data_IF_678881077104
#
_entry.id   IF_678881077104
#
_cell.length_a   1.000
_cell.length_b   1.000
_cell.length_c   1.000
_cell.angle_alpha   90.00
_cell.angle_beta   90.00
_cell.angle_gamma   90.00
#
_symmetry.space_group_name_H-M   'P 1'
#
loop_
_entity.id
_entity.type
_entity.pdbx_description
1 polymer ?
#
# COMPACT_ATOMS: atom_id res chain seq x y z
N UNK A 1 6.15 -16.13 15.39
CA UNK A 1 6.26 -16.69 14.43
C UNK A 1 6.40 -16.16 12.87
N UNK A 2 6.94 -16.67 12.19
CA UNK A 2 7.32 -16.16 10.72
C UNK A 2 5.88 -15.92 10.37
N UNK A 3 6.28 -14.18 9.92
CA UNK A 3 5.79 -13.37 8.73
C UNK A 3 5.92 -13.59 7.14
N UNK A 4 5.15 -13.98 6.22
CA UNK A 4 5.21 -13.90 4.47
C UNK A 4 5.02 -12.93 4.21
N UNK A 5 3.77 -11.88 4.82
CA UNK A 5 3.05 -10.62 3.92
C UNK A 5 3.06 -10.11 5.25
N UNK A 6 3.41 -8.98 4.49
CA UNK A 6 2.75 -7.26 5.53
C UNK A 6 1.96 -7.01 5.80
N UNK A 7 0.64 -7.57 5.70
CA UNK A 7 -0.39 -7.62 5.96
C UNK A 7 -1.18 -9.04 6.41
N UNK A 8 -1.89 -8.96 7.34
CA UNK A 8 -3.18 -10.34 7.74
C UNK A 8 -3.84 -10.44 6.36
N UNK A 9 -3.96 -11.30 5.66
CA UNK A 9 -4.83 -11.68 4.50
C UNK A 9 -5.92 -12.35 5.18
N UNK A 10 -6.77 -11.61 5.13
CA UNK A 10 -8.30 -11.67 5.82
C UNK A 10 -9.18 -12.31 4.37
N UNK A 11 -9.97 -13.94 4.22
CA UNK A 11 -10.17 -14.41 2.73
C UNK A 11 -11.52 -13.04 2.67
N UNK A 12 -11.38 -12.87 1.26
CA UNK A 12 -12.54 -11.70 0.84
C UNK A 12 -14.13 -12.89 0.34
N UNK A 13 -14.78 -12.70 1.02
CA UNK A 13 -15.97 -13.44 1.08
C UNK A 13 -16.77 -12.68 -0.26
N UNK A 14 -16.80 -13.60 -1.11
CA UNK A 14 -17.64 -12.78 -2.32
C UNK A 14 -18.63 -13.71 -2.45
N UNK A 15 -20.00 -13.40 -2.91
CA UNK A 15 -21.25 -13.17 -3.41
C UNK A 15 -22.39 -13.80 -1.89
N UNK A 16 -21.97 -13.46 -0.71
CA UNK A 16 -23.05 -13.23 0.21
C UNK A 16 -23.41 -11.54 0.16
N UNK A 17 -24.79 -11.13 0.33
CA UNK A 17 -24.70 -9.75 0.35
C UNK A 17 -25.65 -10.00 1.66
N UNK A 18 -25.06 -10.75 2.46
CA UNK A 18 -25.95 -10.36 3.48
C UNK A 18 -25.46 -9.50 4.73
N UNK A 19 -24.17 -8.83 4.64
CA UNK A 19 -24.15 -7.75 5.37
C UNK A 19 -22.73 -6.68 4.66
N UNK A 20 -23.26 -6.10 4.02
CA UNK A 20 -22.28 -5.31 3.01
C UNK A 20 -22.05 -4.29 3.16
N UNK A 21 -21.58 -3.70 4.30
CA UNK A 21 -21.70 -2.70 5.09
C UNK A 21 -20.26 -3.81 6.20
N UNK A 22 -18.53 -3.50 5.11
CA UNK A 22 -17.81 -4.04 6.36
C UNK A 22 -17.68 -3.34 7.69
N UNK A 23 -19.17 -3.18 8.53
CA UNK A 23 -18.91 -3.08 9.93
C UNK A 23 -17.34 -3.63 10.52
N UNK A 24 -16.55 -2.78 10.79
CA UNK A 24 -15.38 -3.47 11.13
C UNK A 24 -15.48 -3.43 12.76
N UNK A 25 -15.26 -4.57 13.33
CA UNK A 25 -15.82 -4.82 14.97
C UNK A 25 -15.26 -3.32 15.87
N UNK A 26 -15.81 -3.30 16.11
CA UNK A 26 -15.78 -2.32 17.76
C UNK A 26 -14.34 -2.25 18.37
N UNK A 27 -12.99 -2.56 18.24
CA UNK A 27 -12.15 -2.17 18.22
C UNK A 27 -11.85 -1.25 19.63
N UNK A 28 -11.35 -1.46 20.56
CA UNK A 28 -10.99 -0.25 21.65
C UNK A 28 -9.89 0.65 21.02
N UNK A 29 -10.20 2.32 21.21
CA UNK A 29 -9.94 3.08 20.89
C UNK A 29 -8.57 3.08 22.34
N UNK A 30 -7.08 3.62 21.21
CA UNK A 30 -5.97 2.96 22.40
C UNK A 30 -5.35 4.83 23.04
N UNK A 31 -4.67 4.35 23.60
CA UNK A 31 -4.39 5.65 24.36
C UNK A 31 -3.16 6.65 23.79
N UNK A 32 -2.92 7.76 24.75
CA UNK A 32 -1.86 8.96 23.92
C UNK A 32 -0.68 8.18 23.54
N UNK A 33 -0.10 7.36 24.56
CA UNK A 33 1.39 7.05 24.31
C UNK A 33 1.19 5.35 22.96
N UNK A 34 0.10 4.77 22.92
CA UNK A 34 -0.01 3.88 22.15
C UNK A 34 0.01 4.45 20.54
N UNK A 35 -0.81 5.87 20.65
CA UNK A 35 -0.89 6.50 18.90
C UNK A 35 0.16 7.07 18.49
N UNK A 36 1.19 7.67 20.28
CA UNK A 36 3.03 8.35 19.65
C UNK A 36 3.40 7.34 18.78
N UNK A 37 3.67 5.81 19.77
CA UNK A 37 4.38 4.48 19.46
C UNK A 37 4.10 4.32 17.89
N UNK A 38 2.94 3.86 17.53
CA UNK A 38 2.07 3.95 16.07
C UNK A 38 2.71 5.14 15.07
N UNK A 39 2.55 6.36 15.16
CA UNK A 39 2.95 7.33 14.93
C UNK A 39 4.65 7.61 14.28
N UNK A 40 5.35 7.00 15.40
CA UNK A 40 6.84 6.77 15.24
C UNK A 40 7.38 5.65 14.36
N UNK A 41 6.22 4.45 14.47
CA UNK A 41 6.59 3.52 13.59
C UNK A 41 6.74 3.58 12.26
N UNK A 42 5.27 4.64 11.87
CA UNK A 42 4.96 4.55 10.67
C UNK A 42 6.09 5.70 9.87
N UNK A 43 6.48 7.04 10.60
CA UNK A 43 6.99 7.82 10.04
C UNK A 43 8.92 7.19 10.10
N UNK A 44 8.88 6.32 10.75
CA UNK A 44 10.43 6.10 10.84
C UNK A 44 10.70 4.69 9.24
N UNK A 45 9.54 4.23 9.07
CA UNK A 45 9.40 3.23 7.93
C UNK A 45 8.98 3.27 6.87
N UNK A 46 8.45 5.02 6.59
CA UNK A 46 7.89 5.73 5.71
C UNK A 46 9.18 5.88 4.42
N UNK A 47 10.32 6.00 5.25
CA UNK A 47 11.34 6.10 3.86
C UNK A 47 12.05 5.23 3.31
N UNK A 48 11.90 4.27 4.53
CA UNK A 48 12.37 3.09 4.23
C UNK A 48 11.52 2.08 3.66
N UNK A 49 10.07 1.96 3.52
CA UNK A 49 8.97 1.82 2.45
C UNK A 49 9.21 2.34 0.95
N UNK A 50 9.66 3.79 0.87
CA UNK A 50 9.94 4.04 -0.05
C UNK A 50 11.47 4.01 -0.93
N UNK A 51 12.37 4.10 -0.20
CA UNK A 51 13.52 3.82 -0.92
C UNK A 51 13.89 2.58 -0.90
N UNK A 52 13.41 1.42 -0.09
CA UNK A 52 14.48 0.14 -0.09
C UNK A 52 13.15 -0.92 -0.28
N UNK A 53 12.25 -0.70 0.53
CA UNK A 53 11.20 -1.86 0.56
C UNK A 53 9.89 -1.49 0.27
N UNK A 54 9.53 -1.74 -0.70
CA UNK A 54 8.27 -0.99 -1.61
C UNK A 54 7.25 -1.74 -1.38
N UNK A 55 7.36 -3.25 -0.38
CA UNK A 55 6.13 -4.57 -0.24
C UNK A 55 5.52 -4.20 1.01
N UNK A 56 6.09 -3.41 1.91
CA UNK A 56 5.59 -2.93 3.19
C UNK A 56 4.77 -1.48 2.88
N UNK A 57 4.72 -0.77 1.50
CA UNK A 57 4.08 0.56 1.68
C UNK A 57 2.86 0.47 1.67
N UNK A 58 1.78 -0.22 1.43
CA UNK A 58 0.13 -0.82 1.17
C UNK A 58 0.15 -0.79 3.25
N UNK A 59 0.51 -1.47 3.87
CA UNK A 59 0.25 -1.93 5.14
C UNK A 59 0.87 -0.58 5.43
N UNK A 60 1.96 0.20 5.64
CA UNK A 60 2.16 1.34 6.57
C UNK A 60 0.67 2.41 5.90
N UNK A 61 0.34 2.14 4.67
CA UNK A 61 -0.64 3.19 4.11
C UNK A 61 -2.05 2.73 5.21
N UNK A 62 -1.88 1.70 5.16
CA UNK A 62 -3.36 1.62 6.03
C UNK A 62 -3.16 1.76 7.46
N UNK A 63 -2.07 1.72 8.17
CA UNK A 63 -2.18 2.19 9.26
C UNK A 63 -1.64 3.43 9.53
N UNK A 64 -1.41 4.44 8.40
CA UNK A 64 -1.49 6.17 8.42
C UNK A 64 -2.68 6.60 8.71
N UNK A 65 -3.83 5.91 7.55
CA UNK A 65 -5.10 5.98 7.72
C UNK A 65 -5.86 6.01 9.23
N UNK A 66 -5.73 5.34 10.23
CA UNK A 66 -6.02 5.16 11.19
C UNK A 66 -5.50 5.93 12.61
N UNK A 67 -4.19 6.51 11.81
CA UNK A 67 -3.46 7.17 13.05
C UNK A 67 -3.73 7.78 14.05
N UNK A 68 -4.91 8.85 13.39
CA UNK A 68 -6.02 9.72 14.42
C UNK A 68 -6.43 9.29 15.50
N UNK A 69 -6.85 8.79 15.28
CA UNK A 69 -8.05 7.34 16.03
C UNK A 69 -7.58 6.24 16.25
N UNK A 70 -6.19 5.59 16.66
CA UNK A 70 -6.18 4.49 16.55
C UNK A 70 -6.53 3.43 17.48
N UNK A 71 -6.72 1.97 17.00
CA UNK A 71 -7.19 1.05 17.60
C UNK A 71 -6.51 0.34 18.20
N UNK A 72 -7.04 -0.90 18.75
CA UNK A 72 -6.48 -2.69 19.10
C UNK A 72 -5.92 -3.27 17.39
N UNK A 73 -6.79 -3.18 17.30
CA UNK A 73 -6.68 -3.56 15.36
C UNK A 73 -5.39 -3.30 14.72
N UNK A 74 -5.04 -1.74 14.96
CA UNK A 74 -4.19 -1.12 14.43
C UNK A 74 -2.93 -1.09 15.17
N UNK A 75 -2.77 -1.44 16.15
CA UNK A 75 -1.78 -1.77 16.80
C UNK A 75 -1.25 -3.14 16.58
N UNK A 76 -2.30 -4.31 16.58
CA UNK A 76 -1.84 -5.85 15.81
C UNK A 76 -1.23 -5.54 14.69
N UNK A 77 -2.16 -4.63 13.25
CA UNK A 77 -1.61 -4.08 12.10
C UNK A 77 0.11 -4.17 12.16
N UNK A 78 0.50 -3.13 13.39
CA UNK A 78 2.06 -2.50 13.60
C UNK A 78 2.38 -3.74 13.60
N UNK A 79 2.02 -4.41 14.87
CA UNK A 79 2.96 -5.78 15.43
C UNK A 79 3.39 -6.97 13.54
N UNK A 80 2.29 -6.92 13.51
CA UNK A 80 1.99 -7.60 12.33
C UNK A 80 3.08 -7.27 11.45
N UNK A 81 3.31 -6.10 10.61
CA UNK A 81 4.37 -5.31 10.04
C UNK A 81 5.63 -5.52 10.47
N UNK A 82 6.07 -5.26 11.91
CA UNK A 82 7.29 -5.42 12.67
C UNK A 82 8.16 -7.21 12.45
N UNK A 83 6.87 -7.73 12.56
CA UNK A 83 7.03 -9.41 12.70
C UNK A 83 7.55 -9.78 11.17
N UNK A 84 6.79 -9.55 10.29
CA UNK A 84 7.35 -9.48 8.64
C UNK A 84 8.57 -8.82 8.46
N UNK A 85 9.02 -7.78 8.44
CA UNK A 85 10.30 -7.12 8.65
C UNK A 85 11.32 -7.72 9.38
N UNK A 86 10.99 -8.10 10.50
CA UNK A 86 12.16 -8.75 10.90
C UNK A 86 12.01 -10.11 10.24
N UNK A 87 11.26 -10.92 9.87
CA UNK A 87 11.21 -12.38 8.96
C UNK A 87 12.18 -11.50 7.52
N UNK A 88 11.77 -10.60 7.32
CA UNK A 88 12.67 -10.44 6.10
C UNK A 88 13.34 -9.23 6.13
N UNK A 89 14.47 -9.15 6.55
CA UNK A 89 15.36 -8.01 6.89
C UNK A 89 16.43 -7.86 5.20
N UNK A 90 16.14 -8.62 4.03
CA UNK A 90 17.37 -8.50 3.50
C UNK A 90 16.67 -7.82 2.28
N UNK A 91 15.58 -7.12 2.18
CA UNK A 91 15.40 -6.66 1.14
C UNK A 91 16.29 -5.67 0.17
N UNK A 92 15.87 -6.20 -1.25
CA UNK A 92 16.65 -5.43 -2.83
C UNK A 92 16.27 -5.22 -3.69
N UNK A 93 16.33 -3.93 -3.81
CA UNK A 93 15.80 -2.99 -5.17
C UNK A 93 16.95 -3.40 -6.22
N UNK A 94 17.02 -3.89 -6.82
CA UNK A 94 17.62 -4.42 -8.21
C UNK A 94 17.54 -2.79 -9.77
N UNK A 95 18.27 -2.51 -9.98
CA UNK A 95 18.85 -1.82 -11.01
C UNK A 95 19.68 -1.93 -11.85
N UNK A 96 18.75 -2.10 -13.08
CA UNK A 96 19.29 -2.02 -14.36
C UNK A 96 19.77 -1.16 -15.43
N UNK A 97 20.87 -1.12 -16.24
CA UNK A 97 21.13 -0.21 -17.35
C UNK A 97 19.89 -0.63 -18.74
N UNK A 98 19.35 1.27 -18.85
CA UNK A 98 18.32 1.25 -19.59
C UNK A 98 18.46 2.59 -20.18
N UNK A 99 17.48 2.70 -21.61
CA UNK A 99 17.33 4.06 -21.97
C UNK A 99 17.00 5.38 -21.00
N UNK A 100 16.93 5.09 -19.93
CA UNK A 100 16.33 6.38 -19.09
C UNK A 100 14.80 6.67 -19.48
N UNK A 101 14.01 5.73 -20.58
CA UNK A 101 12.72 6.37 -20.20
C UNK A 101 12.04 6.28 -19.14
N UNK A 102 11.06 7.05 -18.82
CA UNK A 102 9.53 6.89 -17.62
C UNK A 102 8.97 5.95 -17.92
N UNK A 103 9.06 4.85 -16.89
CA UNK A 103 7.68 3.88 -17.48
C UNK A 103 6.77 4.22 -16.15
N UNK A 104 5.99 4.04 -16.19
CA UNK A 104 4.67 3.88 -14.80
C UNK A 104 3.79 3.03 -14.90
N UNK A 105 3.89 2.05 -13.89
CA UNK A 105 2.72 1.34 -13.36
C UNK A 105 1.95 1.94 -12.78
N UNK A 106 0.47 1.77 -13.26
CA UNK A 106 -0.43 2.48 -12.41
C UNK A 106 -1.94 1.67 -11.67
N UNK A 107 -2.28 1.31 -10.57
CA UNK A 107 -3.09 0.37 -10.23
C UNK A 107 -4.24 1.19 -9.22
N UNK A 108 -5.09 0.87 -9.36
CA UNK A 108 -5.87 0.99 -8.26
C UNK A 108 -6.86 -0.08 -7.58
N UNK A 109 -7.22 0.27 -5.92
CA UNK A 109 -8.18 -1.18 -5.11
C UNK A 109 -9.44 -0.31 -5.48
N UNK A 110 -9.99 -0.79 -5.77
CA UNK A 110 -11.78 -0.09 -5.50
C UNK A 110 -12.14 -0.28 -4.32
N UNK A 111 -12.51 0.76 -3.42
CA UNK A 111 -13.45 0.17 -2.28
C UNK A 111 -13.41 -0.76 -1.40
N UNK A 112 -11.72 -0.85 -1.35
CA UNK A 112 -10.59 -1.97 -0.08
C UNK A 112 -9.88 -1.42 1.27
N UNK A 113 -9.97 0.28 0.96
CA UNK A 113 -9.54 0.78 2.26
C UNK A 113 -10.45 1.25 3.05
N UNK A 114 -10.08 0.98 4.11
CA UNK A 114 -11.49 1.48 5.12
C UNK A 114 -12.32 2.17 4.97
N UNK A 115 -13.55 2.78 5.46
CA UNK A 115 -14.62 3.52 5.24
C UNK A 115 -15.30 3.23 3.67
N UNK A 116 -14.99 2.14 2.76
CA UNK A 116 -14.90 2.18 1.61
C UNK A 116 -14.23 2.97 -0.22
N UNK A 117 -12.59 3.25 0.87
CA UNK A 117 -12.52 4.24 -0.19
C UNK A 117 -11.45 2.88 -1.25
N UNK A 118 -11.20 4.10 -2.05
CA UNK A 118 -10.43 3.45 -3.46
C UNK A 118 -8.64 3.66 -2.78
N UNK A 119 -7.91 3.12 -3.33
CA UNK A 119 -6.60 3.32 -3.11
C UNK A 119 -5.32 3.16 -4.63
N UNK A 120 -5.20 4.19 -4.97
CA UNK A 120 -4.15 4.42 -5.98
C UNK A 120 -2.81 3.72 -5.36
N UNK A 121 -2.16 2.91 -6.35
CA UNK A 121 -0.80 2.84 -6.36
C UNK A 121 -0.24 2.80 -7.83
N UNK A 122 1.46 3.27 -7.83
CA UNK A 122 1.59 3.76 -8.99
C UNK A 122 3.37 3.36 -8.57
N UNK A 123 4.50 2.77 -9.64
CA UNK A 123 5.11 2.15 -9.75
C UNK A 123 6.37 2.67 -10.73
N UNK A 124 6.97 3.34 -10.33
CA UNK A 124 7.95 4.50 -11.20
C UNK A 124 9.51 4.28 -11.86
N UNK A 125 9.63 3.58 -12.54
CA UNK A 125 11.03 3.01 -12.88
C UNK A 125 11.70 4.00 -14.37
N UNK A 126 13.32 3.68 -14.51
CA UNK A 126 13.21 3.81 -15.53
C UNK A 126 13.74 2.95 -16.61
N UNK A 127 13.20 2.96 -17.96
CA UNK A 127 13.24 1.45 -18.15
C UNK A 127 13.80 1.66 -19.92
N UNK A 128 13.57 0.96 -20.64
CA UNK A 128 14.26 1.40 -22.09
C UNK A 128 12.73 1.26 -23.01
N UNK A 129 13.18 1.71 -24.27
CA UNK A 129 12.33 2.44 -25.50
C UNK A 129 11.96 0.79 -25.84
N UNK A 130 10.69 0.00 -25.68
CA UNK A 130 10.16 -0.90 -26.53
C UNK A 130 10.18 -1.04 -27.86
N UNK A 131 10.98 -2.13 -28.21
CA UNK A 131 10.96 -2.85 -30.04
C UNK A 131 10.13 -4.06 -30.17
N UNK A 132 9.37 -3.46 -31.03
CA UNK A 132 8.02 -4.49 -31.60
C UNK A 132 7.63 -5.34 -30.60
N UNK A 133 6.81 -5.49 -30.09
CA UNK A 133 6.46 -6.66 -29.49
C UNK A 133 6.73 -7.45 -27.55
N UNK A 134 8.18 -6.15 -27.50
CA UNK A 134 8.29 -6.96 -26.27
C UNK A 134 7.94 -6.28 -24.92
N UNK A 135 7.90 -7.41 -24.16
CA UNK A 135 6.98 -7.04 -22.75
C UNK A 135 8.06 -5.91 -22.20
N UNK A 136 7.85 -5.19 -21.59
CA UNK A 136 8.25 -4.09 -20.57
C UNK A 136 9.05 -5.13 -19.38
N UNK A 137 10.35 -4.78 -19.41
CA UNK A 137 11.46 -5.17 -18.01
C UNK A 137 11.51 -4.46 -16.82
N UNK A 138 10.83 -4.94 -15.98
CA UNK A 138 10.53 -3.92 -14.78
C UNK A 138 12.26 -3.51 -14.36
N UNK A 139 12.40 -2.43 -13.98
CA UNK A 139 13.87 -1.88 -12.79
C UNK A 139 13.50 -1.94 -11.76
N UNK A 140 14.13 -1.10 -10.67
CA UNK A 140 14.18 -0.64 -9.42
C UNK A 140 13.39 0.37 -9.82
N UNK A 141 12.33 0.65 -8.32
CA UNK A 141 12.14 1.80 -8.82
C UNK A 141 12.53 3.28 -8.25
N UNK A 142 12.27 4.41 -8.82
CA UNK A 142 12.90 5.28 -8.90
C UNK A 142 11.70 6.06 -8.08
N UNK A 143 10.61 5.72 -7.97
CA UNK A 143 9.44 6.68 -7.33
C UNK A 143 8.77 4.99 -7.01
N UNK A 144 7.48 5.60 -5.64
CA UNK A 144 6.54 4.54 -5.71
C UNK A 144 5.52 5.16 -4.79
N UNK A 145 3.98 5.49 -5.50
CA UNK A 145 3.01 5.99 -5.06
C UNK A 145 1.60 5.01 -4.23
N UNK A 146 1.28 4.97 -3.03
CA UNK A 146 0.50 4.15 -2.12
C UNK A 146 -0.17 5.47 -1.74
N UNK A 147 -1.59 5.85 -1.91
CA UNK A 147 -2.17 6.83 -1.37
C UNK A 147 -3.77 6.50 -1.94
N UNK A 148 -4.41 6.90 -0.41
CA UNK A 148 -5.87 7.06 -0.49
C UNK A 148 -6.47 7.73 -0.85
N UNK A 149 -7.16 7.40 -2.24
CA UNK A 149 -7.93 8.40 -3.66
C UNK A 149 -9.05 9.26 -2.90
N UNK A 150 -9.17 10.95 -2.93
CA UNK A 150 -9.62 11.86 -2.30
C UNK A 150 -11.13 11.91 -2.79
N UNK A 151 -10.80 11.57 -4.45
CA UNK A 151 -12.57 11.42 -5.13
C UNK A 151 -13.10 9.91 -5.06
N UNK A 152 -14.44 10.10 -4.52
CA UNK A 152 -15.46 9.05 -4.70
C UNK A 152 -15.63 8.71 -6.24
N UNK A 153 -14.73 7.08 -6.18
CA UNK A 153 -15.31 6.52 -7.40
C UNK A 153 -16.38 5.89 -7.68
N UNK A 154 -17.48 5.92 -8.72
CA UNK A 154 -18.63 4.95 -8.39
C UNK A 154 -18.10 3.33 -9.18
N UNK A 155 -17.21 3.26 -10.01
CA UNK A 155 -16.25 2.07 -10.50
C UNK A 155 -15.15 2.00 -10.11
N UNK A 156 -14.62 0.53 -10.50
CA UNK A 156 -13.21 0.49 -10.26
C UNK A 156 -12.59 0.79 -11.84
N UNK A 157 -13.37 1.23 -12.81
CA UNK A 157 -12.77 2.10 -13.84
C UNK A 157 -12.47 3.34 -13.49
N UNK A 158 -13.57 4.00 -12.60
CA UNK A 158 -13.28 5.28 -12.29
C UNK A 158 -11.90 5.60 -10.97
N UNK A 159 -11.84 4.63 -10.59
CA UNK A 159 -10.77 4.16 -9.34
C UNK A 159 -9.23 4.17 -10.31
N UNK A 160 -9.58 3.49 -11.21
CA UNK A 160 -8.33 3.76 -12.09
C UNK A 160 -7.68 4.58 -12.59
N UNK A 161 -9.28 5.66 -13.51
CA UNK A 161 -8.73 6.70 -13.67
C UNK A 161 -8.43 7.90 -13.23
N UNK A 162 -9.15 8.06 -11.77
CA UNK A 162 -8.46 8.80 -10.89
C UNK A 162 -6.71 8.30 -10.25
N UNK A 163 -6.84 6.64 -10.34
CA UNK A 163 -4.77 6.50 -9.71
C UNK A 163 -3.91 7.08 -11.41
N UNK A 164 -4.20 6.77 -12.26
CA UNK A 164 -3.86 7.14 -13.48
C UNK A 164 -3.65 9.01 -13.36
N UNK A 165 -4.23 9.27 -13.17
CA UNK A 165 -4.29 11.18 -12.88
C UNK A 165 -3.46 11.13 -11.35
N UNK A 166 -3.59 10.81 -10.56
CA UNK A 166 -2.58 10.84 -9.61
C UNK A 166 -1.54 10.59 -9.98
N UNK A 167 -0.81 9.46 -10.55
CA UNK A 167 0.26 8.73 -10.92
C UNK A 167 0.84 10.02 -11.93
N UNK A 168 0.15 10.72 -12.56
CA UNK A 168 0.84 11.37 -13.85
C UNK A 168 0.95 13.31 -13.61
N UNK A 169 0.81 13.08 -12.64
CA UNK A 169 1.34 14.79 -11.91
C UNK A 169 2.65 14.79 -11.26
#
# INVERSE_FOLDING_TARGET
>A
MPQYSPYDPKPIHYGKRSDGILVEPDSPILGKSDKKYIQQVFGSFLYYARAVDPTILSSLSAISAEQANPTERTMQQVQHLLQYMHTNPNEIIQFRASNMVINIHSDASYLTASRCRSRAGGYFFLGSVLRNEENIKLNGNIAITCAILKLVAASAAEAELGALFVNTQ
#
